data_IF_966293527226
#
_entry.id   IF_966293527226
#
_cell.length_a   1.000
_cell.length_b   1.000
_cell.length_c   1.000
_cell.angle_alpha   90.00
_cell.angle_beta   90.00
_cell.angle_gamma   90.00
#
_symmetry.space_group_name_H-M   'P 1'
#
loop_
_entity.id
_entity.type
_entity.pdbx_description
1 polymer ?
#
# COMPACT_ATOMS: atom_id res chain seq x y z
N UNK A 1 1.92 -20.11 5.96
CA UNK A 1 1.22 -19.02 4.78
C UNK A 1 2.02 -19.32 3.98
N UNK A 2 2.28 -19.00 2.91
CA UNK A 2 3.27 -18.10 1.64
C UNK A 2 3.25 -17.29 1.18
N UNK A 3 4.25 -16.37 1.31
CA UNK A 3 4.09 -15.21 1.41
C UNK A 3 5.39 -14.72 -0.24
N UNK A 4 4.73 -13.58 -0.98
CA UNK A 4 6.12 -12.83 -1.84
C UNK A 4 5.97 -11.47 -1.65
N UNK A 5 7.07 -11.37 -2.12
CA UNK A 5 7.62 -9.60 -1.20
C UNK A 5 7.76 -9.59 -3.22
N UNK A 6 7.20 -8.36 -3.38
CA UNK A 6 7.92 -7.57 -4.71
C UNK A 6 8.62 -6.51 -4.57
N UNK A 7 10.08 -6.48 -5.22
CA UNK A 7 10.80 -5.37 -5.02
C UNK A 7 11.29 -5.63 -3.40
N UNK A 8 12.96 -5.07 -3.60
CA UNK A 8 13.63 -5.26 -2.68
C UNK A 8 15.03 -4.02 -2.57
N UNK A 9 14.09 -3.14 -2.40
CA UNK A 9 14.82 -1.46 -2.28
C UNK A 9 14.46 -1.46 -0.88
N UNK A 10 14.14 0.07 -0.49
CA UNK A 10 14.45 0.37 0.85
C UNK A 10 13.03 -0.14 1.72
N UNK A 11 12.05 0.26 1.22
CA UNK A 11 10.95 -0.31 2.19
C UNK A 11 10.20 -1.81 1.86
N UNK A 12 10.88 -2.39 0.87
CA UNK A 12 11.00 -3.92 0.71
C UNK A 12 12.06 -4.81 1.64
N UNK A 13 13.19 -4.35 1.72
CA UNK A 13 13.94 -4.37 3.18
C UNK A 13 13.67 -4.32 4.57
N UNK A 14 12.26 -3.15 4.71
CA UNK A 14 11.75 -2.92 5.69
C UNK A 14 10.79 -3.82 5.89
N UNK A 15 9.98 -4.29 4.83
CA UNK A 15 8.83 -5.23 4.71
C UNK A 15 9.35 -6.45 5.41
N UNK A 16 10.11 -7.11 4.95
CA UNK A 16 11.04 -7.78 4.71
C UNK A 16 11.26 -8.42 6.54
N UNK A 17 12.09 -7.27 6.65
CA UNK A 17 12.63 -7.38 8.05
C UNK A 17 11.04 -7.70 9.18
N UNK A 18 10.02 -7.05 9.00
CA UNK A 18 8.62 -7.11 9.74
C UNK A 18 8.25 -8.64 9.66
N UNK A 19 7.77 -8.95 8.28
CA UNK A 19 7.67 -10.02 7.77
C UNK A 19 8.69 -11.29 8.57
N UNK A 20 10.01 -11.69 8.53
CA UNK A 20 10.66 -12.63 9.76
C UNK A 20 10.00 -12.19 10.76
N UNK A 21 9.46 -11.14 11.33
CA UNK A 21 9.36 -11.76 12.72
C UNK A 21 7.87 -12.82 13.00
N UNK A 22 7.48 -13.20 11.93
CA UNK A 22 6.45 -14.21 11.97
C UNK A 22 6.92 -15.88 11.91
N UNK A 23 6.90 -16.47 12.33
CA UNK A 23 7.36 -17.94 12.27
C UNK A 23 6.86 -18.69 11.54
N UNK A 24 5.31 -18.59 11.20
CA UNK A 24 4.35 -19.55 10.67
C UNK A 24 4.31 -19.55 8.83
N UNK A 25 5.12 -17.96 8.13
CA UNK A 25 5.61 -17.78 6.91
C UNK A 25 6.78 -18.30 6.39
N UNK A 26 6.38 -18.90 4.96
CA UNK A 26 7.67 -18.78 4.11
C UNK A 26 7.58 -17.37 3.42
N UNK A 27 8.53 -16.99 3.14
CA UNK A 27 8.40 -15.45 2.48
C UNK A 27 9.43 -16.00 0.73
N UNK A 28 8.65 -15.67 0.07
CA UNK A 28 9.73 -15.71 -1.76
C UNK A 28 10.12 -14.53 -2.19
N UNK A 29 11.18 -13.79 -1.81
CA UNK A 29 11.37 -12.06 -2.74
C UNK A 29 11.64 -12.45 -4.19
N UNK A 30 10.98 -11.13 -5.00
CA UNK A 30 11.09 -11.20 -6.97
C UNK A 30 11.50 -9.93 -6.56
N UNK A 31 12.79 -9.92 -6.94
CA UNK A 31 13.76 -8.72 -7.30
C UNK A 31 13.53 -8.45 -8.84
N UNK A 32 12.88 -8.87 -9.32
CA UNK A 32 12.92 -8.79 -11.56
C UNK A 32 11.50 -7.99 -11.46
N UNK A 33 12.10 -6.86 -12.22
CA UNK A 33 11.07 -5.76 -12.66
C UNK A 33 10.14 -6.63 -13.54
N UNK A 34 10.50 -7.85 -14.49
CA UNK A 34 9.47 -8.16 -15.21
C UNK A 34 9.05 -9.53 -15.25
N UNK A 35 9.85 -10.01 -13.89
CA UNK A 35 8.90 -11.44 -13.96
C UNK A 35 8.25 -11.58 -12.40
N UNK A 36 7.20 -11.73 -12.18
CA UNK A 36 6.47 -11.77 -11.02
C UNK A 36 5.87 -12.65 -11.02
N UNK A 37 6.72 -14.05 -11.28
CA UNK A 37 5.91 -15.49 -11.28
C UNK A 37 5.83 -16.04 -10.11
N UNK A 38 5.32 -15.27 -9.17
CA UNK A 38 5.39 -16.41 -7.69
C UNK A 38 3.44 -17.55 -8.16
N UNK A 39 3.97 -18.70 -7.24
CA UNK A 39 3.10 -19.52 -7.92
C UNK A 39 2.94 -20.19 -6.36
N UNK A 40 1.66 -20.20 -5.92
CA UNK A 40 1.53 -20.76 -4.79
C UNK A 40 1.81 -20.20 -3.55
N UNK A 41 1.16 -18.93 -3.52
CA UNK A 41 1.26 -17.67 -2.70
C UNK A 41 -0.26 -17.24 -1.92
N UNK A 42 0.09 -17.43 -0.76
CA UNK A 42 -1.46 -16.57 0.04
C UNK A 42 -1.30 -15.28 0.18
N UNK A 43 -0.48 -14.59 0.18
CA UNK A 43 -0.29 -12.95 0.04
C UNK A 43 1.10 -12.35 -0.95
N UNK A 44 0.50 -11.28 -1.47
CA UNK A 44 1.88 -10.80 -1.84
C UNK A 44 1.86 -9.18 -1.77
N UNK A 45 3.05 -8.98 -1.43
CA UNK A 45 3.80 -7.39 -0.35
C UNK A 45 4.40 -6.69 -1.72
N UNK A 46 4.08 -5.61 -2.10
CA UNK A 46 4.66 -4.87 -3.33
C UNK A 46 5.25 -3.98 -2.94
N UNK A 47 6.36 -3.68 -3.04
CA UNK A 47 7.14 -2.77 -2.64
C UNK A 47 7.99 -2.07 -3.97
N UNK A 48 7.64 -2.04 -4.75
CA UNK A 48 8.02 -1.02 -6.12
C UNK A 48 8.41 -0.37 -6.67
N UNK A 49 8.32 0.27 -7.71
CA UNK A 49 8.13 1.60 -8.03
C UNK A 49 6.42 1.43 -8.70
N UNK A 50 6.29 3.09 -8.16
CA UNK A 50 4.75 2.96 -8.55
C UNK A 50 4.16 3.23 -9.75
N UNK A 51 4.80 3.51 -10.72
CA UNK A 51 4.24 3.32 -12.14
C UNK A 51 3.93 1.67 -12.29
N UNK A 52 4.43 0.78 -11.58
CA UNK A 52 4.31 -0.54 -12.01
C UNK A 52 3.41 -1.26 -10.74
N UNK A 53 2.83 -0.29 -9.68
CA UNK A 53 1.92 -1.20 -8.84
C UNK A 53 0.72 -1.54 -9.31
N UNK A 54 -0.32 -0.96 -10.50
CA UNK A 54 -1.62 -1.00 -10.77
C UNK A 54 -1.35 -2.93 -11.76
N UNK A 55 -0.45 -2.96 -12.91
CA UNK A 55 0.05 -4.17 -13.38
C UNK A 55 -0.05 -5.13 -12.13
N UNK A 56 0.86 -5.08 -11.36
CA UNK A 56 1.22 -6.31 -10.46
C UNK A 56 -0.38 -6.39 -9.74
N UNK A 57 -0.44 -5.66 -9.01
CA UNK A 57 -1.59 -5.69 -8.15
C UNK A 57 -3.13 -5.92 -8.91
N UNK A 58 -2.93 -5.96 -9.92
CA UNK A 58 -4.30 -6.56 -10.74
C UNK A 58 -3.70 -7.96 -11.14
N UNK A 59 -2.54 -8.31 -11.70
CA UNK A 59 -1.84 -9.75 -12.03
C UNK A 59 -2.42 -10.53 -10.66
N UNK A 60 -1.79 -10.33 -9.64
CA UNK A 60 -2.24 -11.03 -8.48
C UNK A 60 -3.55 -11.60 -7.97
N UNK A 61 -4.43 -10.48 -8.20
CA UNK A 61 -5.93 -10.63 -7.50
C UNK A 61 -6.78 -11.12 -8.77
N UNK A 62 -6.15 -10.86 -10.18
CA UNK A 62 -6.31 -12.06 -10.77
C UNK A 62 -6.19 -13.44 -10.97
N UNK A 63 -5.29 -13.93 -10.37
CA UNK A 63 -4.54 -14.94 -9.60
C UNK A 63 -5.20 -15.62 -8.36
N UNK A 64 -6.29 -15.09 -8.12
CA UNK A 64 -6.68 -15.08 -6.33
C UNK A 64 -5.71 -14.95 -5.56
N UNK A 65 -4.61 -14.29 -5.12
CA UNK A 65 -3.67 -14.08 -4.50
C UNK A 65 -4.01 -12.45 -3.85
N UNK A 66 -4.45 -12.94 -2.57
CA UNK A 66 -4.65 -11.51 -1.30
C UNK A 66 -2.91 -10.59 -1.45
N UNK A 67 -3.17 -8.71 -1.74
CA UNK A 67 -2.50 -8.27 -1.95
C UNK A 67 -2.53 -6.96 -0.72
N UNK A 68 -0.95 -6.37 -0.49
CA UNK A 68 -0.78 -5.66 0.37
C UNK A 68 0.45 -5.00 -0.63
N UNK A 69 0.00 -3.80 -0.81
CA UNK A 69 0.43 -2.88 -1.63
C UNK A 69 0.81 -1.35 -1.03
N UNK A 70 2.44 -1.04 -1.25
CA UNK A 70 3.11 -0.20 -0.83
C UNK A 70 2.16 1.47 -1.66
N UNK A 71 1.88 2.07 -0.57
CA UNK A 71 1.39 4.02 -0.84
C UNK A 71 1.99 4.64 -1.93
N UNK A 72 1.58 5.28 -3.29
CA UNK A 72 0.22 5.66 -3.89
C UNK A 72 -0.02 4.11 -3.75
N UNK A 73 -1.05 3.48 -4.32
CA UNK A 73 -1.67 2.19 -5.22
C UNK A 73 -1.66 2.09 -6.44
N UNK A 74 -2.22 3.58 -6.57
CA UNK A 74 -2.26 3.59 -8.47
C UNK A 74 -1.66 5.51 -8.51
N UNK A 75 -1.65 6.15 -9.71
CA UNK A 75 -1.98 7.46 -10.07
C UNK A 75 -3.40 7.76 -10.37
N UNK A 76 -4.04 7.35 -10.50
CA UNK A 76 -5.44 7.83 -10.42
C UNK A 76 -6.50 6.58 -10.05
N UNK A 77 -7.38 7.39 -9.59
CA UNK A 77 -9.02 6.92 -9.20
C UNK A 77 -9.21 6.34 -9.86
N UNK A 78 -10.05 5.84 -10.66
CA UNK A 78 -10.38 4.89 -11.92
C UNK A 78 -9.68 3.84 -11.51
N UNK A 79 -8.14 3.66 -11.64
CA UNK A 79 -7.58 2.66 -11.58
C UNK A 79 -7.47 2.07 -9.94
N UNK A 80 -7.43 2.57 -9.07
CA UNK A 80 -7.73 2.16 -7.90
C UNK A 80 -8.75 2.01 -7.57
N UNK A 81 -9.86 2.03 -8.24
CA UNK A 81 -11.50 1.97 -8.17
C UNK A 81 -11.10 0.90 -9.15
N UNK A 82 -11.20 0.34 -10.28
CA UNK A 82 -11.08 -1.11 -10.59
C UNK A 82 -10.41 -2.08 -10.16
N UNK A 83 -9.28 -2.07 -9.39
CA UNK A 83 -8.56 -2.63 -8.52
C UNK A 83 -9.25 -3.14 -7.27
N UNK A 84 -9.95 -2.22 -6.43
CA UNK A 84 -10.96 -2.57 -5.57
C UNK A 84 -11.87 -3.29 -6.04
N UNK A 85 -12.51 -2.87 -7.24
CA UNK A 85 -14.07 -3.67 -8.05
C UNK A 85 -13.60 -5.37 -8.07
N UNK A 86 -12.32 -5.20 -8.79
CA UNK A 86 -11.61 -6.72 -9.03
C UNK A 86 -10.83 -7.68 -7.88
N UNK A 87 -10.75 -7.23 -7.02
CA UNK A 87 -10.45 -7.58 -5.15
C UNK A 87 -11.75 -8.03 -4.65
N UNK A 88 -12.90 -7.57 -5.05
CA UNK A 88 -14.02 -7.84 -4.68
C UNK A 88 -14.92 -8.67 -5.56
N UNK A 89 -14.51 -8.86 -6.77
CA UNK A 89 -14.82 -9.71 -8.20
C UNK A 89 -14.22 -11.49 -7.50
N UNK A 90 -12.63 -11.33 -7.47
CA UNK A 90 -12.42 -12.45 -7.07
C UNK A 90 -12.45 -12.72 -5.45
N UNK A 91 -12.84 -12.65 -5.15
CA UNK A 91 -12.94 -12.89 -3.43
C UNK A 91 -11.56 -12.35 -2.87
N UNK A 92 -10.27 -11.99 -2.79
CA UNK A 92 -9.28 -10.80 -2.53
C UNK A 92 -9.31 -10.01 -1.61
N UNK A 93 -8.27 -10.23 -0.68
CA UNK A 93 -8.45 -8.61 0.20
C UNK A 93 -7.09 -7.76 -0.25
N UNK A 94 -7.55 -6.79 -0.68
CA UNK A 94 -6.74 -5.75 -1.29
C UNK A 94 -6.65 -4.67 -0.05
N UNK A 95 -4.98 -4.61 0.46
CA UNK A 95 -4.65 -3.38 1.61
C UNK A 95 -3.45 -2.71 0.77
N UNK A 96 -3.42 -1.32 1.24
CA UNK A 96 -2.39 -0.51 0.50
C UNK A 96 -1.65 -0.03 2.08
N UNK A 97 -0.68 0.29 1.99
CA UNK A 97 0.49 0.39 3.33
C UNK A 97 0.12 1.72 3.62
N UNK A 98 -1.10 1.99 4.66
CA UNK A 98 -1.13 3.45 5.02
C UNK A 98 -1.29 3.47 5.93
N UNK A 99 0.71 3.69 6.68
CA UNK A 99 0.74 3.52 7.91
C UNK A 99 0.17 4.56 9.14
N UNK A 100 -0.52 5.54 8.68
CA UNK A 100 -0.51 6.86 9.44
C UNK A 100 -2.10 6.49 9.97
N UNK A 101 -2.47 5.10 9.40
CA UNK A 101 -4.21 4.68 10.06
C UNK A 101 -3.54 4.10 11.45
N UNK A 102 -2.79 3.57 11.46
CA UNK A 102 -2.06 2.80 13.00
C UNK A 102 -1.36 3.22 13.73
N UNK A 103 -1.06 4.22 13.51
CA UNK A 103 -1.01 5.45 14.70
C UNK A 103 -1.64 5.91 15.79
N UNK A 104 -1.59 6.27 16.93
CA UNK A 104 -2.53 6.73 17.58
C UNK A 104 -2.90 8.21 17.85
N UNK A 105 -2.19 8.91 17.46
CA UNK A 105 -2.12 10.21 16.89
C UNK A 105 -3.68 10.73 15.92
N UNK A 106 -3.78 9.80 15.09
CA UNK A 106 -4.78 9.82 14.44
C UNK A 106 -6.65 9.73 14.79
N UNK A 107 -6.39 9.28 16.31
CA UNK A 107 -7.31 9.48 17.06
C UNK A 107 -7.76 10.85 17.05
N UNK A 108 -6.97 11.42 17.96
CA UNK A 108 -6.97 13.08 18.12
C UNK A 108 -7.16 14.22 16.84
N UNK A 109 -6.49 13.35 15.57
CA UNK A 109 -6.24 14.51 14.40
C UNK A 109 -8.18 14.03 14.13
N UNK A 110 -8.51 13.01 13.92
CA UNK A 110 -9.89 12.60 13.77
C UNK A 110 -11.54 13.83 14.70
N UNK A 111 -10.72 14.36 15.69
CA UNK A 111 -11.80 14.66 16.27
C UNK A 111 -11.74 16.27 16.25
N UNK A 112 -10.48 16.98 15.22
CA UNK A 112 -10.61 18.43 15.12
C UNK A 112 -11.77 19.01 14.14
N UNK A 113 -12.15 20.09 14.99
CA UNK A 113 -13.37 20.39 14.35
C UNK A 113 -12.63 22.18 13.80
N UNK A 114 -11.82 22.41 13.25
CA UNK A 114 -10.91 23.20 13.22
C UNK A 114 -9.85 23.70 11.97
N UNK A 115 -9.40 24.99 11.17
CA UNK A 115 -9.10 24.47 10.46
C UNK A 115 -7.17 24.31 10.70
N UNK A 116 -6.91 22.99 9.77
CA UNK A 116 -5.73 22.22 10.60
C UNK A 116 -4.22 22.94 9.43
N UNK A 117 -3.60 22.82 10.56
CA UNK A 117 -2.23 23.02 9.33
C UNK A 117 -1.06 22.06 9.59
N UNK A 118 -0.60 21.36 8.28
CA UNK A 118 0.39 20.30 8.43
C UNK A 118 1.47 20.50 7.63
N UNK A 119 2.50 20.70 8.45
CA UNK A 119 3.59 20.99 8.36
C UNK A 119 4.63 19.73 8.42
N UNK A 120 5.63 19.31 7.32
CA UNK A 120 6.50 18.72 6.69
C UNK A 120 8.04 19.01 7.01
N UNK A 121 8.79 18.22 7.55
CA UNK A 121 10.21 18.65 7.87
C UNK A 121 11.05 17.78 7.16
N UNK A 122 10.33 17.21 6.04
CA UNK A 122 11.13 16.16 5.11
C UNK A 122 11.16 17.09 3.66
N UNK A 123 12.55 16.53 2.99
CA UNK A 123 12.27 16.95 1.66
C UNK A 123 12.32 15.34 0.72
N UNK A 124 11.60 16.08 -0.26
CA UNK A 124 11.63 14.65 -1.43
C UNK A 124 10.75 15.46 -2.78
N UNK A 125 11.43 14.56 -3.41
CA UNK A 125 11.54 14.85 -5.04
C UNK A 125 10.19 15.22 -5.82
N UNK A 126 8.81 14.58 -5.16
CA UNK A 126 7.47 14.30 -5.40
C UNK A 126 7.00 14.56 -4.02
N UNK A 127 6.70 15.80 -3.38
CA UNK A 127 6.09 16.26 -2.30
C UNK A 127 4.53 16.21 -2.89
N UNK A 128 3.37 16.26 -3.78
CA UNK A 128 2.33 16.08 -4.02
C UNK A 128 2.12 14.81 -3.69
N UNK A 129 2.81 13.65 -4.18
CA UNK A 129 2.78 11.87 -4.20
C UNK A 129 3.29 11.69 -2.56
N UNK A 130 4.35 12.14 -2.42
CA UNK A 130 5.13 11.63 -1.34
C UNK A 130 4.69 12.02 0.15
N UNK A 131 4.04 13.32 0.12
CA UNK A 131 3.59 13.91 1.70
C UNK A 131 2.34 14.29 1.87
N UNK A 132 1.56 14.74 0.75
CA UNK A 132 -0.11 15.36 0.47
C UNK A 132 -0.66 14.20 0.18
N UNK A 133 -0.62 12.76 0.18
CA UNK A 133 -1.01 12.19 -0.43
C UNK A 133 -1.70 11.92 1.59
N UNK A 134 -0.24 11.81 2.05
CA UNK A 134 -0.90 11.15 4.00
C UNK A 134 -1.64 12.63 4.68
N UNK A 135 -1.58 13.48 3.72
CA UNK A 135 -2.19 14.98 4.44
C UNK A 135 -3.79 14.42 4.05
N UNK A 136 -4.02 14.13 3.04
CA UNK A 136 -5.20 14.07 2.60
C UNK A 136 -6.21 12.44 2.94
N UNK A 137 -5.27 11.53 3.61
CA UNK A 137 -5.72 10.33 4.14
C UNK A 137 -5.89 10.87 5.69
N UNK A 138 -5.12 11.70 6.15
CA UNK A 138 -5.30 11.70 7.93
C UNK A 138 -6.68 12.61 8.04
N UNK A 139 -6.62 13.67 6.70
CA UNK A 139 -7.86 14.88 7.39
C UNK A 139 -9.21 13.78 6.73
N UNK A 140 -9.26 13.35 5.39
CA UNK A 140 -10.43 12.17 4.91
C UNK A 140 -11.63 12.20 6.39
N UNK A 141 -11.69 11.54 6.94
CA UNK A 141 -13.20 11.27 7.86
C UNK A 141 -13.03 12.61 8.74
N UNK A 142 -12.69 13.63 8.30
CA UNK A 142 -13.15 15.34 8.68
C UNK A 142 -13.46 16.33 7.50
N UNK A 143 -13.33 15.53 6.37
CA UNK A 143 -14.21 16.47 5.40
C UNK A 143 -15.27 16.12 4.95
N UNK A 144 -16.33 17.21 5.65
CA UNK A 144 -17.27 17.34 5.43
C UNK A 144 -17.45 18.23 4.33
N UNK A 145 -18.25 17.47 3.55
CA UNK A 145 -18.24 18.41 2.00
C UNK A 145 -18.53 20.01 2.26
N UNK A 146 -17.78 20.65 1.50
CA UNK A 146 -17.53 22.26 1.71
C UNK A 146 -18.60 22.50 -0.12
#
# INVERSE_FOLDING_TARGET
MQVGLLGYGYWGKILLSKLKMFDDIEIFICTSKDNWKLKNIDWVFIATPNDIHYDQVKHFIEQGVNVFCEKPLTPTYEQSKELFDLAEKYDVKLYVDDVFNYRTEQKDIKNLTRPIEVVWNKVSDNTLYDLMYHDLYLLWPNWTYL
#
